data_IF_759994033436
#
_entry.id   IF_759994033436
#
_cell.length_a   1.000
_cell.length_b   1.000
_cell.length_c   1.000
_cell.angle_alpha   90.00
_cell.angle_beta   90.00
_cell.angle_gamma   90.00
#
_symmetry.space_group_name_H-M   'P 1'
#
loop_
_entity.id
_entity.type
_entity.pdbx_description
1 polymer ?
#
# COMPACT_ATOMS: atom_id res chain seq x y z
N UNK A 1 -58.48 -62.34 7.64
CA UNK A 1 -59.45 -61.38 7.95
C UNK A 1 -59.19 -60.39 8.67
N UNK A 2 -59.04 -59.05 8.44
CA UNK A 2 -59.34 -58.53 9.07
C UNK A 2 -59.07 -57.41 10.53
N UNK A 3 -58.72 -56.68 10.95
CA UNK A 3 -58.05 -55.07 10.11
C UNK A 3 -57.56 -53.82 10.75
N UNK A 4 -56.66 -52.97 10.13
CA UNK A 4 -56.34 -52.04 10.26
C UNK A 4 -56.83 -51.08 11.48
N UNK A 5 -56.14 -50.26 12.25
CA UNK A 5 -55.38 -49.04 11.82
C UNK A 5 -55.09 -48.13 12.85
N UNK A 6 -53.97 -47.55 12.53
CA UNK A 6 -53.47 -46.16 12.52
C UNK A 6 -54.00 -45.06 13.76
N UNK A 7 -53.35 -44.32 14.68
CA UNK A 7 -52.94 -42.90 14.19
C UNK A 7 -52.33 -42.42 15.46
N UNK A 8 -51.32 -41.55 15.68
CA UNK A 8 -50.36 -40.37 16.04
C UNK A 8 -51.45 -39.58 16.59
N UNK A 9 -51.06 -38.34 17.61
CA UNK A 9 -50.52 -37.74 17.39
C UNK A 9 -49.98 -36.96 19.40
N UNK A 10 -49.30 -36.09 19.36
CA UNK A 10 -48.78 -35.38 20.44
C UNK A 10 -49.29 -34.29 21.19
N UNK A 11 -48.51 -33.88 22.32
CA UNK A 11 -49.30 -32.61 23.06
C UNK A 11 -49.62 -32.52 24.30
N UNK A 12 -48.55 -31.81 25.42
CA UNK A 12 -49.12 -30.59 25.98
C UNK A 12 -49.23 -31.11 27.73
N UNK A 13 -48.68 -30.32 28.69
CA UNK A 13 -49.01 -29.36 30.19
C UNK A 13 -48.00 -29.65 30.83
N UNK A 14 -47.54 -28.67 30.98
CA UNK A 14 -47.06 -27.22 31.92
C UNK A 14 -46.86 -27.43 33.46
N UNK A 15 -45.78 -26.41 33.90
CA UNK A 15 -45.50 -25.83 34.94
C UNK A 15 -46.28 -26.06 36.61
N UNK A 16 -45.28 -26.03 37.65
CA UNK A 16 -45.58 -24.79 38.48
C UNK A 16 -44.40 -25.04 39.44
N UNK A 17 -43.93 -23.61 40.10
CA UNK A 17 -43.16 -23.05 40.11
C UNK A 17 -42.95 -23.33 42.59
N UNK A 18 -42.41 -22.88 42.84
CA UNK A 18 -41.47 -22.05 43.03
C UNK A 18 -40.70 -22.48 45.03
N UNK A 19 -39.55 -21.52 44.95
CA UNK A 19 -38.73 -20.76 46.40
C UNK A 19 -38.11 -21.79 46.86
N UNK A 20 -36.62 -21.55 46.87
CA UNK A 20 -36.37 -22.01 48.93
C UNK A 20 -34.57 -21.50 48.80
N UNK A 21 -33.97 -20.28 48.77
CA UNK A 21 -33.27 -19.48 49.03
C UNK A 21 -31.42 -20.27 49.04
N UNK A 22 -30.67 -19.90 48.68
CA UNK A 22 -28.93 -20.12 49.14
C UNK A 22 -28.16 -19.45 48.45
N UNK A 23 -27.94 -18.24 48.88
CA UNK A 23 -26.63 -16.71 48.85
C UNK A 23 -25.52 -17.59 48.51
N UNK A 24 -24.76 -17.44 47.54
CA UNK A 24 -23.40 -17.67 47.43
C UNK A 24 -23.33 -16.27 46.96
N UNK A 25 -22.13 -15.64 47.63
CA UNK A 25 -21.15 -14.42 46.37
C UNK A 25 -21.22 -15.10 45.21
N UNK A 26 -21.50 -15.00 44.10
CA UNK A 26 -20.89 -15.35 43.21
C UNK A 26 -20.31 -13.97 42.72
N UNK A 27 -18.74 -14.05 42.74
CA UNK A 27 -18.51 -12.50 42.63
C UNK A 27 -18.80 -12.63 41.05
N UNK A 28 -19.44 -11.60 40.87
CA UNK A 28 -19.70 -10.95 39.48
C UNK A 28 -18.67 -10.32 39.21
N UNK A 29 -17.98 -10.57 38.33
CA UNK A 29 -17.34 -10.31 37.15
C UNK A 29 -18.58 -9.44 36.90
N UNK A 30 -17.90 -8.14 37.12
CA UNK A 30 -19.11 -7.23 36.80
C UNK A 30 -18.78 -6.59 35.37
N UNK A 31 -19.75 -5.59 34.82
CA UNK A 31 -19.28 -5.48 33.56
C UNK A 31 -18.02 -4.61 33.64
N UNK A 32 -17.09 -5.41 32.99
CA UNK A 32 -16.05 -4.00 32.89
C UNK A 32 -16.60 -2.94 32.45
N UNK A 33 -16.17 -1.50 33.50
CA UNK A 33 -16.45 -0.73 32.83
C UNK A 33 -16.44 0.12 31.70
N UNK A 34 -17.60 -0.44 31.18
CA UNK A 34 -17.55 0.35 29.38
C UNK A 34 -17.00 1.81 29.63
N UNK A 35 -15.83 2.21 29.86
CA UNK A 35 -15.26 3.53 29.80
C UNK A 35 -15.94 4.39 28.92
N UNK A 36 -16.53 5.71 29.00
CA UNK A 36 -17.22 6.45 27.79
C UNK A 36 -15.59 6.93 26.90
N UNK A 37 -15.54 6.07 25.94
CA UNK A 37 -13.90 6.19 25.05
C UNK A 37 -13.82 5.36 23.90
N UNK A 38 -13.29 6.60 22.81
CA UNK A 38 -12.74 5.87 22.00
C UNK A 38 -11.09 5.19 22.60
N UNK A 39 -10.71 3.94 21.72
CA UNK A 39 -9.49 3.58 22.17
C UNK A 39 -8.90 3.63 20.93
N UNK A 40 -7.54 3.97 21.15
CA UNK A 40 -6.64 3.90 19.58
C UNK A 40 -5.36 2.90 19.76
N UNK A 41 -5.35 2.05 19.41
CA UNK A 41 -4.48 0.97 19.05
C UNK A 41 -3.07 1.95 17.98
N UNK A 42 -1.86 1.55 18.89
CA UNK A 42 -0.56 1.96 18.20
C UNK A 42 0.40 0.90 18.35
N UNK A 43 -0.02 0.14 16.63
CA UNK A 43 0.57 -1.12 16.36
C UNK A 43 1.98 -0.83 15.98
N UNK A 44 3.22 -1.02 16.32
CA UNK A 44 4.12 -1.49 15.76
C UNK A 44 5.04 -2.41 14.72
N UNK A 45 4.32 -2.46 13.68
CA UNK A 45 4.04 -3.61 12.67
C UNK A 45 5.47 -4.38 11.78
N UNK A 46 6.59 -2.96 11.96
CA UNK A 46 8.09 -3.27 11.42
C UNK A 46 8.63 -2.01 11.94
N UNK A 47 9.95 -2.59 12.52
CA UNK A 47 10.93 -1.36 13.04
C UNK A 47 12.89 -1.52 12.19
N UNK A 48 13.12 -0.51 11.94
CA UNK A 48 14.66 -0.56 11.48
C UNK A 48 15.69 0.47 11.69
N UNK A 49 16.90 0.30 11.76
CA UNK A 49 17.47 1.49 12.99
C UNK A 49 17.38 2.86 12.87
N UNK A 50 16.43 3.32 12.08
CA UNK A 50 16.38 4.99 11.79
C UNK A 50 14.67 5.36 11.17
N UNK A 51 13.89 4.20 11.58
CA UNK A 51 12.48 3.94 11.46
C UNK A 51 11.86 3.07 11.49
N UNK A 52 10.19 3.58 11.59
CA UNK A 52 9.47 2.45 11.90
C UNK A 52 8.17 2.48 10.94
N UNK A 53 7.41 1.53 10.88
CA UNK A 53 6.32 1.16 10.24
C UNK A 53 5.05 0.94 11.31
N UNK A 54 3.93 1.79 11.37
CA UNK A 54 3.21 1.91 12.71
C UNK A 54 1.37 1.98 11.91
N UNK A 55 0.80 0.74 12.94
CA UNK A 55 -1.20 0.93 12.20
C UNK A 55 -1.62 1.44 13.02
N UNK A 56 -2.91 2.01 13.01
CA UNK A 56 -3.83 2.66 13.70
C UNK A 56 -4.79 1.99 13.76
N UNK A 57 -5.55 1.62 14.95
CA UNK A 57 -6.82 0.84 14.64
C UNK A 57 -7.57 1.50 16.00
N UNK A 58 -8.59 2.11 15.43
CA UNK A 58 -9.66 3.13 15.90
C UNK A 58 -11.22 1.66 16.58
N UNK A 59 -10.90 1.62 18.12
CA UNK A 59 -12.15 1.07 18.63
C UNK A 59 -13.25 2.25 19.04
N UNK A 60 -14.11 2.29 18.57
CA UNK A 60 -15.22 3.06 18.44
C UNK A 60 -16.04 2.83 19.76
N UNK A 61 -16.51 3.28 21.57
CA UNK A 61 -17.44 3.12 22.23
C UNK A 61 -18.84 3.26 21.93
N UNK A 62 -18.99 4.50 20.58
CA UNK A 62 -20.42 4.86 19.52
C UNK A 62 -19.66 4.88 18.64
N UNK A 63 -21.09 4.60 17.47
CA UNK A 63 -20.51 5.13 16.47
C UNK A 63 -20.19 6.31 16.18
N UNK A 64 -18.98 6.06 15.18
CA UNK A 64 -18.09 7.28 14.62
C UNK A 64 -18.66 7.35 12.82
N UNK A 65 -18.93 8.81 12.63
CA UNK A 65 -18.85 8.86 11.08
C UNK A 65 -17.98 9.97 10.84
N UNK A 66 -16.98 10.19 10.57
CA UNK A 66 -16.31 10.86 10.53
C UNK A 66 -15.23 10.88 11.59
N UNK A 67 -13.85 10.97 11.52
CA UNK A 67 -13.22 10.63 12.77
C UNK A 67 -11.69 12.00 12.24
N UNK A 68 -11.57 12.24 13.20
CA UNK A 68 -10.30 13.18 13.54
C UNK A 68 -9.45 12.32 14.87
N UNK A 69 -8.17 11.93 14.44
CA UNK A 69 -7.28 11.41 15.36
C UNK A 69 -6.40 12.49 15.62
N UNK A 70 -5.46 12.83 16.43
CA UNK A 70 -4.50 13.46 17.14
C UNK A 70 -3.59 12.95 18.35
N UNK A 71 -2.59 13.22 18.74
CA UNK A 71 -1.55 13.07 19.46
C UNK A 71 -0.45 13.68 19.44
N UNK A 72 0.57 13.41 20.23
CA UNK A 72 1.89 14.07 20.35
C UNK A 72 2.54 12.83 20.60
N UNK A 73 3.76 12.83 19.17
CA UNK A 73 5.21 11.81 19.16
C UNK A 73 5.75 12.25 20.65
N UNK A 74 6.41 11.32 20.54
CA UNK A 74 7.61 11.51 21.47
C UNK A 74 8.99 12.74 20.81
N UNK A 75 9.66 13.37 21.37
CA UNK A 75 10.52 14.27 20.22
C UNK A 75 11.60 13.70 19.71
N UNK A 76 11.73 14.32 18.38
CA UNK A 76 12.23 13.36 17.22
C UNK A 76 11.83 12.48 16.40
N UNK A 77 10.28 12.41 16.75
CA UNK A 77 9.83 11.22 15.90
C UNK A 77 9.08 11.96 14.92
N UNK A 78 9.23 11.82 13.27
CA UNK A 78 8.52 12.89 12.33
C UNK A 78 7.83 11.56 11.39
N UNK A 79 6.53 11.68 11.01
CA UNK A 79 6.10 11.13 9.83
C UNK A 79 6.60 11.76 8.78
N UNK A 80 6.78 10.61 8.10
CA UNK A 80 6.91 10.59 6.65
C UNK A 80 6.27 10.13 5.45
N UNK A 81 5.55 9.51 5.53
CA UNK A 81 4.34 9.10 4.94
C UNK A 81 3.15 8.27 5.55
N UNK A 82 1.92 8.38 5.37
CA UNK A 82 0.94 7.71 5.83
C UNK A 82 0.00 7.31 4.81
N UNK A 83 -1.25 6.23 4.91
CA UNK A 83 -1.93 6.60 3.75
C UNK A 83 -3.58 5.92 5.01
N UNK A 84 -4.58 5.99 3.99
CA UNK A 84 -5.86 6.31 4.37
C UNK A 84 -6.17 6.71 5.68
N UNK A 85 -5.42 8.71 5.64
CA UNK A 85 -5.40 9.27 6.21
C UNK A 85 -5.27 10.87 5.93
N UNK A 86 -5.98 12.14 5.82
CA UNK A 86 -5.53 12.72 5.21
C UNK A 86 -4.77 13.57 6.82
N UNK A 87 -3.16 13.70 6.46
CA UNK A 87 -2.70 14.19 7.84
C UNK A 87 -1.58 14.96 7.87
N UNK A 88 -1.37 15.46 8.76
CA UNK A 88 -0.60 16.69 9.11
C UNK A 88 0.25 16.53 10.31
N UNK A 89 1.67 17.37 10.69
CA UNK A 89 2.45 17.14 12.03
C UNK A 89 2.84 18.06 11.88
N UNK A 90 3.27 18.92 13.33
CA UNK A 90 3.77 19.78 13.26
C UNK A 90 4.75 19.35 14.54
N UNK A 91 6.20 19.61 14.77
CA UNK A 91 6.79 19.42 15.79
C UNK A 91 6.38 18.09 16.20
N UNK A 92 5.90 17.73 17.38
CA UNK A 92 5.67 16.58 18.32
C UNK A 92 4.10 16.19 17.71
N UNK A 93 3.34 17.23 17.67
CA UNK A 93 1.92 17.28 17.55
C UNK A 93 1.53 16.68 16.20
N UNK A 94 0.75 15.31 16.08
CA UNK A 94 0.03 14.80 15.00
C UNK A 94 -1.40 15.50 14.56
N UNK A 95 -2.21 15.37 13.39
CA UNK A 95 -3.32 15.41 13.30
C UNK A 95 -3.68 14.53 12.19
N UNK A 96 -4.57 13.63 12.30
CA UNK A 96 -4.73 12.44 10.73
C UNK A 96 -6.44 12.48 10.80
N UNK A 97 -7.47 12.67 9.90
CA UNK A 97 -8.63 12.43 9.48
C UNK A 97 -8.75 11.74 8.32
N UNK A 98 -10.83 10.96 8.37
CA UNK A 98 -10.89 10.64 7.31
C UNK A 98 -10.50 10.76 6.18
N UNK A 99 -10.41 9.51 5.07
CA UNK A 99 -10.67 9.91 3.88
C UNK A 99 -12.30 9.70 3.15
N UNK A 100 -12.70 9.83 4.03
CA UNK A 100 -14.24 9.90 3.49
C UNK A 100 -14.70 8.10 3.17
N UNK A 101 -14.00 7.23 2.59
CA UNK A 101 -14.25 5.78 2.65
C UNK A 101 -14.26 4.98 3.66
N UNK A 102 -13.18 5.87 4.47
CA UNK A 102 -13.03 4.72 5.90
C UNK A 102 -13.48 5.64 7.09
N UNK A 103 -14.73 6.62 6.94
CA UNK A 103 -15.29 7.51 7.70
C UNK A 103 -15.86 6.51 9.43
N UNK A 104 -16.40 5.34 8.52
CA UNK A 104 -17.65 4.73 9.40
C UNK A 104 -17.01 3.71 10.03
N UNK A 105 -17.09 4.13 11.60
CA UNK A 105 -16.63 2.75 12.55
C UNK A 105 -17.96 2.59 13.13
N UNK A 106 -18.01 1.28 13.62
CA UNK A 106 -19.24 1.16 14.24
C UNK A 106 -18.98 0.96 15.78
N UNK A 107 -20.47 1.06 16.34
CA UNK A 107 -20.18 0.93 17.97
C UNK A 107 -19.27 -0.20 18.38
N UNK A 108 -18.51 -0.59 19.69
CA UNK A 108 -17.47 -1.23 20.19
C UNK A 108 -16.88 -2.39 18.29
N UNK A 109 -16.99 -1.47 17.49
CA UNK A 109 -15.72 -2.52 16.54
C UNK A 109 -14.46 -1.57 16.14
N UNK A 110 -13.54 -2.68 15.99
CA UNK A 110 -12.25 -2.01 16.03
C UNK A 110 -12.00 -2.27 14.54
N UNK A 111 -11.29 -0.81 13.77
CA UNK A 111 -11.43 -0.98 12.63
C UNK A 111 -9.86 -0.33 12.40
N UNK A 112 -8.90 -0.79 11.73
CA UNK A 112 -7.53 -0.26 10.98
C UNK A 112 -8.14 1.03 10.15
N UNK A 113 -7.94 1.73 10.71
CA UNK A 113 -8.34 3.23 10.10
C UNK A 113 -7.45 3.74 9.26
N UNK A 114 -5.68 3.29 9.65
CA UNK A 114 -4.78 4.15 8.61
C UNK A 114 -3.66 3.36 8.91
N UNK A 115 -2.34 3.79 8.44
CA UNK A 115 -1.27 3.45 8.93
C UNK A 115 -0.29 3.89 8.53
N UNK A 116 0.87 4.31 8.95
CA UNK A 116 2.26 5.25 8.06
C UNK A 116 3.11 4.77 8.82
N UNK A 117 4.33 5.42 8.18
CA UNK A 117 6.12 5.13 8.07
C UNK A 117 6.74 6.56 9.14
N UNK A 118 6.85 6.48 10.02
CA UNK A 118 7.88 7.28 10.96
C UNK A 118 9.42 7.26 10.62
N UNK A 119 10.32 7.93 11.12
CA UNK A 119 11.79 8.19 11.45
C UNK A 119 11.91 8.41 13.01
N UNK A 120 12.87 7.96 13.62
CA UNK A 120 12.71 8.54 14.98
C UNK A 120 12.62 7.35 16.03
N UNK A 121 11.65 8.14 16.56
CA UNK A 121 11.08 6.96 18.38
C UNK A 121 9.97 6.22 18.02
N UNK A 122 10.10 4.94 17.75
CA UNK A 122 8.85 4.27 17.93
C UNK A 122 8.03 3.19 19.11
N UNK A 123 8.14 4.75 19.71
CA UNK A 123 7.31 4.51 21.47
C UNK A 123 6.00 5.15 20.90
N UNK A 124 5.26 4.97 21.62
CA UNK A 124 3.79 5.25 21.49
C UNK A 124 3.05 6.67 22.08
N UNK A 125 2.31 7.51 21.29
CA UNK A 125 2.36 8.58 21.29
C UNK A 125 1.32 8.89 22.95
N UNK A 126 1.43 9.98 22.94
CA UNK A 126 0.49 10.54 24.01
C UNK A 126 -0.61 11.90 23.98
N UNK A 127 -1.65 11.87 24.60
CA UNK A 127 -2.39 12.82 24.85
C UNK A 127 -3.35 12.67 22.95
N UNK A 128 -3.41 11.00 23.08
CA UNK A 128 -4.32 10.95 21.97
C UNK A 128 -5.94 11.31 22.29
N UNK A 129 -6.27 11.90 21.43
CA UNK A 129 -7.89 11.96 21.40
C UNK A 129 -8.47 12.06 19.83
N UNK A 130 -10.07 11.39 19.54
CA UNK A 130 -10.54 11.11 18.66
C UNK A 130 -11.95 12.14 18.99
N UNK A 131 -11.97 13.04 17.70
CA UNK A 131 -12.92 14.00 17.61
C UNK A 131 -12.78 15.11 18.73
N UNK A 132 -11.74 15.82 19.36
CA UNK A 132 -11.16 16.02 20.50
C UNK A 132 -11.42 15.52 21.96
N UNK A 133 -12.05 14.17 21.89
CA UNK A 133 -12.09 13.20 22.86
C UNK A 133 -11.12 12.58 23.37
N UNK A 134 -10.69 12.99 24.48
CA UNK A 134 -9.38 12.01 24.91
C UNK A 134 -9.69 10.36 25.19
N UNK A 135 -8.76 9.54 24.28
CA UNK A 135 -8.51 8.15 24.38
C UNK A 135 -7.55 7.86 25.71
N UNK A 136 -8.44 6.55 25.85
CA UNK A 136 -7.23 5.66 27.00
C UNK A 136 -7.21 6.25 28.25
N UNK A 137 -7.72 6.96 28.75
CA UNK A 137 -7.38 7.74 30.12
C UNK A 137 -6.86 8.34 30.50
N UNK A 138 -5.92 9.31 29.65
CA UNK A 138 -5.06 10.15 29.60
C UNK A 138 -4.69 11.73 30.24
N UNK A 139 -4.21 12.02 30.67
CA UNK A 139 -4.15 13.61 31.30
C UNK A 139 -3.14 14.12 30.64
N UNK A 140 -3.86 15.19 29.85
CA UNK A 140 -2.91 16.24 28.83
C UNK A 140 -1.73 16.47 28.98
N UNK A 141 -0.73 17.31 28.12
CA UNK A 141 0.52 17.32 28.21
C UNK A 141 1.54 18.26 29.31
N UNK A 142 2.11 17.91 30.29
CA UNK A 142 3.05 18.75 30.55
C UNK A 142 3.73 19.81 30.08
N UNK A 143 4.34 20.92 30.92
CA UNK A 143 4.94 21.76 29.90
C UNK A 143 6.43 21.57 30.13
N UNK A 144 7.30 22.06 28.92
CA UNK A 144 8.53 22.59 29.63
C UNK A 144 9.59 21.52 28.91
N UNK A 145 10.63 21.95 28.55
CA UNK A 145 11.37 23.60 28.10
C UNK A 145 11.77 23.28 26.50
N UNK A 146 11.78 24.92 26.32
CA UNK A 146 12.36 25.80 25.00
C UNK A 146 13.66 25.44 24.65
N UNK A 147 14.01 25.35 23.59
CA UNK A 147 15.08 25.36 23.19
C UNK A 147 15.63 26.65 22.57
N UNK A 148 17.17 27.18 22.70
CA UNK A 148 17.59 28.29 21.82
C UNK A 148 18.08 27.95 20.78
N UNK A 149 18.19 29.34 19.75
CA UNK A 149 18.61 29.14 18.11
C UNK A 149 19.91 29.00 18.08
N UNK A 150 20.13 28.40 16.66
CA UNK A 150 21.53 28.03 16.53
C UNK A 150 21.91 28.89 15.19
N UNK A 151 23.05 29.54 15.04
CA UNK A 151 23.07 30.45 13.94
C UNK A 151 23.35 29.55 12.25
N UNK A 152 22.62 29.98 11.54
CA UNK A 152 22.62 30.01 9.81
C UNK A 152 23.91 30.28 9.22
N UNK A 153 24.35 28.54 8.59
CA UNK A 153 25.35 28.28 7.67
C UNK A 153 25.33 29.19 6.29
N UNK A 154 26.96 29.16 5.89
CA UNK A 154 26.95 29.86 4.56
C UNK A 154 27.60 28.74 3.45
N UNK A 155 27.54 29.40 2.32
CA UNK A 155 27.21 28.24 1.25
C UNK A 155 28.94 28.11 0.35
N UNK A 156 29.23 26.19 0.62
CA UNK A 156 29.91 25.95 0.24
C UNK A 156 29.51 25.48 -1.47
N UNK A 157 30.63 26.24 -2.14
CA UNK A 157 30.46 25.96 -3.68
C UNK A 157 30.50 24.56 -4.35
N UNK A 158 29.36 24.19 -5.42
CA UNK A 158 29.20 23.43 -6.18
C UNK A 158 30.28 22.91 -6.43
N UNK A 159 30.71 20.97 -6.79
CA UNK A 159 31.41 20.69 -7.49
C UNK A 159 30.97 20.77 -9.16
N UNK A 160 32.31 20.65 -9.96
CA UNK A 160 31.79 20.72 -11.45
C UNK A 160 31.54 19.17 -11.80
N UNK A 161 30.56 18.45 -12.33
CA UNK A 161 30.54 17.35 -12.89
C UNK A 161 31.35 16.99 -13.61
N UNK A 162 32.11 15.88 -13.58
CA UNK A 162 33.33 15.69 -15.27
C UNK A 162 32.44 14.26 -15.69
N UNK A 163 32.57 14.32 -16.91
CA UNK A 163 31.77 13.04 -17.92
C UNK A 163 33.23 12.09 -17.77
N UNK A 164 32.79 10.82 -17.06
CA UNK A 164 33.36 9.84 -17.68
C UNK A 164 32.37 8.48 -17.84
N UNK A 165 32.37 7.67 -19.18
CA UNK A 165 31.71 6.59 -19.41
C UNK A 165 31.85 5.09 -18.68
N UNK A 166 30.86 5.12 -17.93
CA UNK A 166 30.45 3.60 -17.68
C UNK A 166 31.35 2.89 -16.49
N UNK A 167 31.08 2.69 -15.45
CA UNK A 167 31.38 1.41 -15.03
C UNK A 167 30.02 1.44 -14.29
N UNK A 168 29.09 -0.03 -14.27
CA UNK A 168 27.82 -0.21 -13.50
C UNK A 168 28.28 -0.17 -12.12
N UNK A 169 27.77 0.46 -11.26
CA UNK A 169 27.92 0.80 -9.72
C UNK A 169 28.42 -1.31 -8.99
N UNK A 170 29.72 -1.29 -8.61
CA UNK A 170 29.87 -2.16 -7.82
C UNK A 170 28.86 -2.62 -6.92
N UNK A 171 27.95 -3.63 -7.18
CA UNK A 171 26.79 -4.32 -6.68
C UNK A 171 25.66 -4.57 -7.49
N UNK A 172 24.73 -5.20 -6.67
CA UNK A 172 23.80 -5.91 -7.35
C UNK A 172 22.77 -5.19 -8.01
N UNK A 173 21.88 -4.62 -9.23
CA UNK A 173 21.11 -4.23 -9.93
C UNK A 173 20.14 -4.06 -9.07
N UNK A 174 19.21 -2.88 -9.21
CA UNK A 174 18.82 -2.45 -7.93
C UNK A 174 17.61 -2.41 -9.40
N UNK A 175 16.44 -3.17 -8.80
CA UNK A 175 15.16 -3.19 -9.76
C UNK A 175 14.36 -2.77 -8.73
N UNK A 176 13.11 -1.50 -9.10
CA UNK A 176 12.19 -1.00 -8.63
C UNK A 176 11.36 -1.64 -9.30
N UNK A 177 9.84 -2.61 -8.97
CA UNK A 177 8.92 -2.92 -9.66
C UNK A 177 7.80 -1.83 -9.28
N UNK A 178 7.56 -1.15 -10.06
CA UNK A 178 6.52 0.40 -9.11
C UNK A 178 5.07 0.41 -9.95
N UNK A 179 3.86 0.48 -9.37
CA UNK A 179 2.49 0.51 -9.72
C UNK A 179 1.85 0.19 -8.79
N UNK A 180 0.72 -0.40 -9.23
CA UNK A 180 -0.54 0.02 -8.39
C UNK A 180 -0.67 -1.30 -7.67
N UNK A 181 -2.20 -2.12 -7.42
CA UNK A 181 -2.41 -3.25 -6.40
C UNK A 181 -1.42 -4.79 -7.69
N UNK A 182 -2.06 -4.33 -8.93
CA UNK A 182 -1.22 -5.52 -9.75
C UNK A 182 0.23 -5.64 -9.27
N UNK A 183 0.87 -4.59 -8.58
CA UNK A 183 2.71 -4.33 -8.27
C UNK A 183 2.76 -4.99 -6.80
N UNK A 184 2.03 -3.88 -6.03
CA UNK A 184 2.16 -4.21 -4.78
C UNK A 184 1.27 -5.50 -4.25
N UNK A 185 -0.32 -5.81 -4.27
CA UNK A 185 -1.28 -7.11 -3.51
C UNK A 185 -2.22 -6.50 -4.15
N UNK A 186 -2.97 -7.53 -4.01
CA UNK A 186 -2.41 -8.96 -4.06
C UNK A 186 -1.70 -9.52 -5.31
N UNK A 187 -1.13 -9.14 -6.05
CA UNK A 187 -0.33 -9.41 -7.10
C UNK A 187 1.24 -10.38 -6.53
N UNK A 188 1.32 -11.64 -6.61
CA UNK A 188 2.83 -12.44 -6.23
C UNK A 188 3.51 -12.78 -7.40
N UNK A 189 3.49 -12.50 -8.27
CA UNK A 189 4.67 -12.06 -9.80
C UNK A 189 6.10 -11.82 -9.45
N UNK A 190 6.33 -11.18 -8.59
CA UNK A 190 7.52 -10.57 -7.88
C UNK A 190 8.05 -11.90 -7.44
N UNK A 191 7.74 -12.52 -6.79
CA UNK A 191 8.02 -13.88 -6.38
C UNK A 191 8.56 -14.80 -7.46
N UNK A 192 7.67 -15.01 -8.12
CA UNK A 192 7.98 -15.75 -9.84
C UNK A 192 9.33 -14.87 -10.08
N UNK A 193 9.22 -13.87 -10.16
CA UNK A 193 10.31 -13.16 -10.82
C UNK A 193 11.60 -13.34 -10.30
N UNK A 194 11.58 -12.96 -9.37
CA UNK A 194 13.14 -13.30 -8.36
C UNK A 194 13.62 -14.99 -8.24
N UNK A 195 12.58 -15.30 -8.96
CA UNK A 195 12.77 -16.83 -8.79
C UNK A 195 13.79 -17.34 -9.96
N UNK A 196 13.05 -16.20 -11.17
CA UNK A 196 13.43 -16.36 -12.36
C UNK A 196 15.04 -15.73 -12.43
N UNK A 197 15.26 -14.46 -11.87
CA UNK A 197 15.98 -14.00 -12.05
C UNK A 197 17.53 -14.72 -11.36
N UNK A 198 17.47 -14.88 -10.18
CA UNK A 198 18.01 -16.25 -8.92
C UNK A 198 18.81 -17.44 -9.95
N UNK A 199 17.61 -18.27 -10.70
CA UNK A 199 17.89 -19.32 -11.14
C UNK A 199 18.73 -18.39 -12.50
N UNK A 200 18.67 -17.71 -12.90
CA UNK A 200 19.30 -17.03 -14.29
C UNK A 200 21.06 -16.96 -13.85
N UNK A 201 21.37 -16.51 -12.55
CA UNK A 201 22.52 -16.18 -11.80
C UNK A 201 22.62 -14.47 -11.85
N UNK A 202 21.50 -13.74 -12.23
CA UNK A 202 21.77 -12.20 -11.92
C UNK A 202 21.87 -11.77 -10.40
N UNK A 203 22.91 -10.99 -10.18
CA UNK A 203 23.19 -10.17 -8.41
C UNK A 203 21.87 -9.20 -8.88
N UNK A 204 20.86 -8.95 -8.49
CA UNK A 204 20.12 -8.10 -8.35
C UNK A 204 19.24 -8.10 -6.51
N UNK A 205 19.15 -6.84 -6.51
CA UNK A 205 18.33 -5.90 -5.46
C UNK A 205 16.43 -5.25 -5.86
N UNK A 206 15.76 -6.00 -5.18
CA UNK A 206 14.27 -5.32 -5.63
C UNK A 206 14.31 -4.32 -4.11
N UNK A 207 13.68 -2.91 -4.87
CA UNK A 207 14.15 -1.76 -4.16
C UNK A 207 13.00 -1.20 -4.42
N UNK A 208 12.70 -0.82 -3.06
CA UNK A 208 11.03 0.33 -2.90
C UNK A 208 10.29 0.13 -1.31
N UNK A 209 9.43 1.09 -1.33
CA UNK A 209 9.39 1.35 0.43
C UNK A 209 8.13 0.64 0.76
N UNK A 210 7.76 -0.48 -0.28
CA UNK A 210 6.99 -1.81 -0.01
C UNK A 210 7.15 -3.02 0.05
N UNK A 211 6.65 -3.70 1.05
CA UNK A 211 6.59 -5.58 0.84
C UNK A 211 5.45 -5.66 0.98
N UNK A 212 5.13 -6.84 -0.04
CA UNK A 212 4.38 -7.48 0.22
C UNK A 212 4.86 -9.05 -0.06
N UNK A 213 4.18 -9.93 0.74
CA UNK A 213 4.60 -11.54 1.33
C UNK A 213 4.02 -11.99 0.20
N UNK A 214 4.98 -12.98 -0.86
CA UNK A 214 4.75 -13.91 -1.89
C UNK A 214 5.54 -15.18 -1.87
N UNK A 215 4.90 -16.30 -2.27
CA UNK A 215 5.95 -17.37 -2.68
C UNK A 215 6.96 -17.04 -4.30
N UNK A 216 8.25 -17.64 -3.88
CA UNK A 216 8.77 -18.37 -3.23
C UNK A 216 9.30 -17.42 -1.64
N UNK A 217 9.68 -18.90 -0.78
CA UNK A 217 9.71 -18.27 0.71
C UNK A 217 11.53 -17.88 0.59
N UNK A 218 11.98 -16.58 0.77
CA UNK A 218 13.08 -16.10 1.05
C UNK A 218 13.55 -15.21 -0.34
N UNK A 219 12.48 -14.66 -1.23
CA UNK A 219 12.51 -14.18 -2.36
C UNK A 219 12.50 -12.30 -1.85
N UNK A 220 13.40 -12.20 -2.20
CA UNK A 220 13.45 -10.39 -1.83
C UNK A 220 11.75 -10.07 -2.46
N UNK A 221 11.62 -9.04 -1.87
CA UNK A 221 9.92 -8.85 -1.96
C UNK A 221 9.59 -7.45 -2.13
N UNK A 222 10.36 -6.76 -1.37
CA UNK A 222 10.75 -5.12 -2.03
C UNK A 222 10.35 -4.23 -3.26
N UNK A 223 9.41 -3.65 -3.45
CA UNK A 223 8.43 -3.03 -3.83
C UNK A 223 7.83 -1.49 -3.94
N UNK A 224 7.41 -1.17 -4.70
CA UNK A 224 6.71 0.07 -5.24
C UNK A 224 5.39 0.35 -5.19
N UNK A 225 4.43 -0.87 -5.22
CA UNK A 225 3.23 -1.40 -5.55
C UNK A 225 2.39 -0.53 -4.85
N UNK A 226 1.56 0.28 -5.10
CA UNK A 226 0.39 0.52 -4.33
C UNK A 226 -0.55 0.87 -4.55
N UNK A 227 -1.81 0.01 -3.73
CA UNK A 227 -2.85 -0.63 -3.86
C UNK A 227 -4.10 1.01 -4.12
N UNK A 228 -4.94 0.89 -5.39
CA UNK A 228 -5.89 1.65 -5.73
C UNK A 228 -5.10 3.30 -5.91
N UNK A 229 -3.91 3.32 -6.17
CA UNK A 229 -3.35 4.16 -6.17
C UNK A 229 -3.80 5.08 -7.82
N UNK A 230 -3.38 5.95 -8.30
CA UNK A 230 -3.51 6.57 -9.57
C UNK A 230 -2.12 7.01 -9.97
N UNK A 231 -1.67 6.57 -11.28
CA UNK A 231 -0.36 7.34 -11.39
C UNK A 231 0.00 8.68 -11.84
N UNK A 232 -0.79 9.36 -12.22
CA UNK A 232 -1.35 11.09 -11.89
C UNK A 232 -1.71 11.71 -11.08
N UNK A 233 -2.06 10.86 -9.89
CA UNK A 233 -1.90 11.76 -8.35
C UNK A 233 -1.03 11.25 -7.88
N UNK A 234 -0.17 10.50 -8.04
CA UNK A 234 1.27 9.46 -7.57
C UNK A 234 1.99 10.92 -8.01
N UNK A 235 2.26 10.90 -9.03
CA UNK A 235 3.27 12.07 -9.92
C UNK A 235 2.73 13.71 -9.69
N UNK A 236 2.05 14.07 -9.66
CA UNK A 236 1.27 15.26 -9.43
C UNK A 236 1.47 15.63 -8.17
N UNK A 237 1.19 14.44 -7.16
CA UNK A 237 1.98 14.99 -5.40
C UNK A 237 3.01 14.77 -5.48
N UNK A 238 3.86 14.31 -6.30
CA UNK A 238 5.30 14.41 -6.24
C UNK A 238 5.75 13.02 -5.35
N UNK A 239 5.16 12.08 -4.80
CA UNK A 239 4.90 10.83 -4.44
C UNK A 239 6.41 9.92 -5.23
N UNK A 240 6.27 9.98 -6.50
CA UNK A 240 7.17 9.09 -7.02
C UNK A 240 7.94 9.42 -7.23
N UNK A 241 8.44 11.00 -6.84
CA UNK A 241 9.97 11.45 -7.12
C UNK A 241 10.51 10.73 -5.83
N UNK A 242 9.43 11.28 -4.36
CA UNK A 242 10.18 10.61 -3.50
C UNK A 242 10.57 9.25 -3.37
N UNK A 243 10.32 8.09 -3.69
CA UNK A 243 10.00 7.18 -4.10
C UNK A 243 11.51 6.52 -5.06
N UNK A 244 11.86 7.42 -5.84
CA UNK A 244 13.11 7.12 -6.74
C UNK A 244 13.98 7.92 -5.72
N UNK A 245 13.83 8.83 -5.37
CA UNK A 245 14.94 9.46 -4.57
C UNK A 245 15.51 8.37 -3.37
N UNK A 246 14.74 7.98 -3.02
CA UNK A 246 14.92 7.03 -1.61
C UNK A 246 15.41 5.54 -1.90
N UNK A 247 15.16 5.09 -2.55
CA UNK A 247 15.68 3.72 -3.57
C UNK A 247 15.81 3.81 -5.40
N UNK A 248 16.62 4.55 -5.66
CA UNK A 248 16.94 4.85 -6.90
C UNK A 248 17.11 3.84 -7.92
N UNK A 249 16.61 3.67 -8.44
CA UNK A 249 16.79 2.60 -9.03
C UNK A 249 17.49 2.38 -10.35
N UNK A 250 18.02 0.98 -11.07
CA UNK A 250 19.25 1.36 -12.15
C UNK A 250 18.00 0.64 -13.01
N UNK A 251 16.96 -0.57 -12.89
CA UNK A 251 15.56 -0.65 -13.67
C UNK A 251 14.33 -0.31 -13.10
N UNK A 252 13.52 -0.03 -13.79
CA UNK A 252 11.92 0.03 -13.03
C UNK A 252 11.13 -0.70 -14.04
N UNK A 253 10.59 -1.37 -13.91
CA UNK A 253 9.19 -2.05 -14.24
C UNK A 253 8.02 -1.54 -13.85
N UNK A 254 7.32 -1.00 -14.88
CA UNK A 254 6.79 0.27 -14.31
C UNK A 254 5.36 -0.52 -15.34
N UNK A 255 4.27 -0.98 -14.25
CA UNK A 255 2.86 -1.44 -14.13
C UNK A 255 2.13 -0.66 -13.42
N UNK A 256 1.90 0.04 -14.26
CA UNK A 256 0.82 1.14 -13.80
C UNK A 256 -0.58 1.77 -14.73
N UNK A 257 -1.06 2.64 -13.85
CA UNK A 257 -2.45 2.89 -14.73
C UNK A 257 -3.66 2.23 -14.96
N UNK A 258 -3.71 0.75 -14.19
CA UNK A 258 -5.06 0.13 -14.20
C UNK A 258 -6.21 1.33 -13.33
N UNK A 259 -6.39 2.18 -12.05
CA UNK A 259 -6.95 2.70 -11.57
C UNK A 259 -6.79 3.78 -12.39
N UNK A 260 -6.58 4.73 -13.07
CA UNK A 260 -6.24 5.58 -13.80
C UNK A 260 -7.36 5.25 -15.10
N UNK A 261 -7.40 4.14 -15.57
CA UNK A 261 -8.50 3.60 -16.60
C UNK A 261 -9.40 3.19 -15.89
N UNK A 262 -9.83 3.14 -14.71
CA UNK A 262 -10.54 2.45 -13.44
C UNK A 262 -11.70 3.95 -13.82
N UNK A 263 -10.77 5.18 -13.13
CA UNK A 263 -11.03 6.32 -12.82
C UNK A 263 -11.12 7.45 -14.66
N UNK A 264 -11.17 6.41 -15.93
CA UNK A 264 -11.69 7.33 -16.79
C UNK A 264 -10.64 8.45 -17.21
N UNK A 265 -9.55 8.32 -16.34
CA UNK A 265 -8.40 9.13 -17.14
C UNK A 265 -7.66 8.86 -18.37
N UNK A 266 -7.42 9.79 -19.08
CA UNK A 266 -7.24 9.81 -20.76
C UNK A 266 -5.37 9.25 -20.66
N UNK A 267 -6.08 8.34 -21.95
CA UNK A 267 -3.92 8.15 -21.86
C UNK A 267 -3.39 9.16 -21.86
N UNK A 268 -3.59 10.13 -22.66
CA UNK A 268 -2.29 11.29 -22.59
C UNK A 268 -2.26 11.75 -21.45
N UNK A 269 -2.86 12.24 -20.74
CA UNK A 269 -2.27 12.12 -19.38
C UNK A 269 -1.72 10.92 -18.14
N UNK A 270 -2.12 9.55 -18.36
CA UNK A 270 -1.33 8.75 -17.49
C UNK A 270 -0.04 8.89 -18.47
N UNK A 271 0.19 8.94 -19.71
CA UNK A 271 1.78 8.55 -20.12
C UNK A 271 2.22 10.11 -19.98
N UNK A 272 1.64 11.36 -19.64
CA UNK A 272 2.49 12.67 -19.28
C UNK A 272 2.74 12.27 -17.83
N UNK A 273 2.05 11.65 -16.81
CA UNK A 273 2.75 11.20 -15.67
C UNK A 273 3.88 10.10 -15.84
N UNK A 274 3.62 9.43 -16.79
CA UNK A 274 4.85 8.09 -16.92
C UNK A 274 6.07 9.04 -17.45
N UNK A 275 5.85 10.22 -18.32
CA UNK A 275 6.93 10.90 -18.68
C UNK A 275 7.50 11.73 -17.63
N UNK A 276 7.11 12.18 -16.21
CA UNK A 276 7.54 12.47 -14.96
C UNK A 276 8.37 11.77 -14.72
N UNK A 277 7.90 10.24 -14.27
CA UNK A 277 8.52 9.53 -13.82
C UNK A 277 9.67 9.09 -14.51
N UNK A 278 10.11 9.06 -16.02
CA UNK A 278 11.29 8.78 -16.47
C UNK A 278 12.31 10.05 -16.21
N UNK A 279 11.23 11.37 -16.41
CA UNK A 279 12.57 12.81 -16.22
C UNK A 279 12.73 12.86 -15.19
N UNK A 280 12.11 12.42 -13.82
CA UNK A 280 12.93 11.90 -12.70
C UNK A 280 13.55 10.98 -12.01
N UNK A 281 13.50 10.13 -12.42
CA UNK A 281 14.55 9.05 -12.74
C UNK A 281 15.82 9.11 -13.29
N UNK A 282 15.59 9.58 -14.54
CA UNK A 282 17.17 10.62 -15.24
C UNK A 282 17.37 11.79 -14.81
N UNK A 283 16.98 12.24 -13.89
CA UNK A 283 17.44 13.15 -12.95
C UNK A 283 18.12 12.46 -12.03
N UNK A 284 17.89 11.42 -11.71
CA UNK A 284 18.81 10.30 -10.61
C UNK A 284 19.32 9.35 -10.66
N UNK A 285 19.12 8.84 -11.76
CA UNK A 285 20.13 7.86 -12.81
C UNK A 285 19.86 8.16 -14.11
N UNK A 286 20.69 9.17 -14.91
CA UNK A 286 21.06 9.13 -16.37
C UNK A 286 21.10 7.99 -17.40
N UNK A 287 21.60 6.86 -16.72
CA UNK A 287 21.75 5.73 -17.09
C UNK A 287 20.48 4.68 -17.18
N UNK A 288 19.47 4.67 -16.09
CA UNK A 288 18.66 3.76 -15.70
C UNK A 288 17.58 3.33 -17.21
N UNK A 289 17.23 2.10 -16.99
CA UNK A 289 16.50 1.61 -17.64
C UNK A 289 15.43 1.59 -17.36
N UNK A 290 13.90 1.49 -18.22
CA UNK A 290 12.65 1.41 -17.69
C UNK A 290 11.95 0.45 -18.86
N UNK A 291 11.58 -0.67 -18.31
CA UNK A 291 10.61 -1.74 -18.70
C UNK A 291 8.79 -1.35 -18.39
N UNK A 292 8.34 -0.89 -19.43
CA UNK A 292 7.06 -0.56 -19.23
C UNK A 292 6.14 -1.60 -20.04
N UNK A 293 5.21 -2.05 -18.84
CA UNK A 293 4.56 -2.48 -19.15
C UNK A 293 3.07 -1.93 -20.30
N UNK A 294 2.89 -2.71 -21.15
CA UNK A 294 1.06 -2.59 -21.81
C UNK A 294 0.64 -3.57 -20.71
N UNK A 295 -0.10 -2.66 -20.09
CA UNK A 295 -1.06 -3.53 -18.35
C UNK A 295 -2.26 -4.61 -19.01
N UNK A 296 -2.08 -5.47 -18.04
CA UNK A 296 -2.71 -6.56 -18.26
C UNK A 296 -4.30 -6.23 -19.22
N UNK A 297 -4.78 -7.84 -19.56
CA UNK A 297 -6.27 -7.33 -20.15
C UNK A 297 -6.78 -7.40 -18.87
N UNK A 298 -8.35 -6.10 -19.04
CA UNK A 298 -9.02 -6.24 -17.69
C UNK A 298 -10.56 -6.59 -18.29
N UNK A 299 -11.34 -7.58 -17.59
CA UNK A 299 -12.53 -7.49 -17.24
C UNK A 299 -13.35 -7.94 -16.00
N UNK A 300 -13.48 -6.05 -15.39
CA UNK A 300 -13.97 -6.67 -14.19
C UNK A 300 -15.30 -6.59 -14.19
N UNK A 301 -16.02 -7.36 -13.63
CA UNK A 301 -17.32 -8.05 -12.96
C UNK A 301 -18.52 -6.75 -13.58
N UNK A 302 -19.35 -6.66 -13.69
CA UNK A 302 -20.30 -5.95 -14.45
C UNK A 302 -21.04 -5.39 -12.71
N UNK A 303 -20.60 -6.12 -11.97
CA UNK A 303 -21.27 -5.58 -10.57
C UNK A 303 -20.04 -4.39 -9.55
N UNK A 304 -18.81 -4.27 -10.40
CA UNK A 304 -17.55 -3.96 -10.09
C UNK A 304 -17.57 -2.45 -10.39
N UNK A 305 -18.29 -2.28 -11.13
CA UNK A 305 -18.70 -0.81 -11.94
C UNK A 305 -17.90 0.14 -12.64
N UNK A 306 -16.92 -0.92 -13.35
CA UNK A 306 -16.52 -0.24 -14.73
C UNK A 306 -16.43 -1.00 -16.27
N UNK A 307 -17.32 -0.80 -16.66
CA UNK A 307 -18.13 -2.12 -18.11
C UNK A 307 -17.08 -1.24 -19.27
N UNK A 308 -16.51 -0.11 -19.06
CA UNK A 308 -15.52 0.51 -20.46
C UNK A 308 -13.76 0.29 -19.60
N UNK A 309 -13.85 -0.35 -19.08
CA UNK A 309 -12.42 -0.62 -18.43
C UNK A 309 -11.32 -1.39 -19.10
N UNK A 310 -11.93 -2.20 -19.73
CA UNK A 310 -11.57 -3.17 -20.99
C UNK A 310 -11.61 -2.73 -22.17
N UNK A 311 -11.61 -1.80 -22.95
CA UNK A 311 -11.60 -1.13 -23.92
C UNK A 311 -10.61 0.49 -23.52
N UNK A 312 -10.41 0.61 -22.49
CA UNK A 312 -9.69 2.14 -22.14
C UNK A 312 -8.61 1.32 -21.38
N UNK A 313 -8.35 0.15 -21.41
CA UNK A 313 -7.17 -0.24 -21.14
C UNK A 313 -6.72 -0.68 -22.32
N UNK A 314 -6.94 -1.15 -23.58
CA UNK A 314 -6.96 -1.28 -24.74
C UNK A 314 -6.26 0.11 -25.75
N UNK A 315 -7.33 0.73 -25.13
CA UNK A 315 -6.82 2.10 -25.41
C UNK A 315 -5.33 2.98 -25.31
N UNK A 316 -5.37 2.78 -23.75
CA UNK A 316 -4.17 3.33 -23.13
C UNK A 316 -2.82 2.14 -23.39
N UNK A 317 -3.07 1.13 -23.80
CA UNK A 317 -2.29 0.07 -24.55
C UNK A 317 -1.76 0.50 -25.97
N UNK A 318 -2.78 1.10 -26.54
CA UNK A 318 -2.59 1.19 -27.55
C UNK A 318 -1.14 2.79 -28.15
N UNK A 319 -1.49 3.13 -27.27
CA UNK A 319 -0.55 4.68 -27.46
C UNK A 319 1.15 4.21 -26.70
N UNK A 320 1.46 3.47 -25.60
CA UNK A 320 2.74 3.54 -25.06
C UNK A 320 3.49 2.97 -25.95
N UNK A 321 3.30 2.56 -26.88
CA UNK A 321 4.50 1.85 -27.73
C UNK A 321 5.27 3.22 -28.63
N UNK A 322 4.14 3.91 -28.95
CA UNK A 322 4.70 5.23 -29.43
C UNK A 322 5.56 5.89 -28.81
N UNK A 323 4.75 6.54 -27.35
CA UNK A 323 5.07 6.83 -26.02
C UNK A 323 6.51 6.48 -25.75
N UNK A 324 6.86 5.12 -25.63
CA UNK A 324 7.82 4.48 -25.31
C UNK A 324 9.06 5.19 -26.28
N UNK A 325 9.05 4.51 -27.63
CA UNK A 325 9.88 5.27 -28.85
C UNK A 325 9.92 7.06 -28.82
N UNK A 326 9.33 7.45 -28.04
CA UNK A 326 9.10 9.06 -28.66
C UNK A 326 10.89 9.33 -27.40
N UNK A 327 11.08 8.91 -25.83
CA UNK A 327 11.62 8.87 -25.16
C UNK A 327 12.54 8.21 -24.80
N UNK A 328 12.58 7.20 -25.19
CA UNK A 328 13.90 6.34 -25.48
C UNK A 328 15.11 6.61 -25.89
N UNK A 329 16.13 6.11 -25.15
CA UNK A 329 17.97 6.77 -25.86
C UNK A 329 18.60 5.72 -25.60
N UNK A 330 19.64 5.59 -26.50
CA UNK A 330 20.67 4.44 -26.28
C UNK A 330 20.80 4.70 -24.32
N UNK A 331 21.13 5.67 -23.84
CA UNK A 331 21.66 5.79 -22.63
C UNK A 331 20.93 5.38 -21.71
N UNK A 332 19.69 5.69 -22.19
CA UNK A 332 18.34 5.16 -20.96
C UNK A 332 17.57 4.68 -21.65
N UNK A 333 17.38 3.49 -22.08
CA UNK A 333 16.39 2.96 -23.00
C UNK A 333 14.89 2.62 -22.50
N UNK A 334 14.14 2.75 -22.89
CA UNK A 334 12.46 2.51 -22.61
C UNK A 334 11.86 1.50 -23.55
N UNK A 335 11.82 -0.05 -23.12
CA UNK A 335 11.53 -1.36 -23.72
C UNK A 335 10.20 -1.33 -23.21
N UNK A 336 9.11 -1.77 -24.22
CA UNK A 336 7.74 -2.20 -24.32
C UNK A 336 7.69 -3.64 -23.38
N UNK A 337 7.45 -3.95 -22.90
CA UNK A 337 6.83 -5.26 -22.23
C UNK A 337 5.76 -5.86 -21.90
N UNK A 338 5.23 -6.25 -23.05
CA UNK A 338 3.77 -6.87 -23.87
C UNK A 338 3.50 -7.96 -22.59
N UNK A 339 2.65 -7.57 -21.44
CA UNK A 339 1.56 -8.19 -20.33
C UNK A 339 0.55 -8.67 -20.97
N UNK A 340 0.13 -8.20 -22.12
CA UNK A 340 -1.27 -8.85 -23.01
C UNK A 340 -1.44 -9.66 -23.61
N UNK A 341 -0.28 -10.06 -24.59
CA UNK A 341 -0.44 -11.40 -25.18
C UNK A 341 -0.38 -13.06 -24.56
N UNK A 342 -1.40 -13.43 -24.47
CA UNK A 342 -1.71 -14.92 -24.07
C UNK A 342 -2.61 -14.61 -22.20
N UNK A 343 -1.97 -13.18 -22.29
CA UNK A 343 -3.18 -13.29 -20.66
C UNK A 343 -4.03 -13.39 -21.01
N UNK A 344 -5.21 -13.87 -20.31
CA UNK A 344 -6.65 -14.15 -20.11
C UNK A 344 -7.72 -13.55 -19.05
N UNK A 345 -8.08 -12.75 -19.30
CA UNK A 345 -8.97 -12.48 -17.37
C UNK A 345 -9.56 -13.15 -17.15
N UNK A 346 -10.43 -13.98 -17.58
CA UNK A 346 -11.59 -14.90 -17.03
C UNK A 346 -10.60 -16.12 -16.08
N UNK A 347 -9.84 -16.49 -17.05
CA UNK A 347 -8.56 -17.63 -16.29
C UNK A 347 -7.29 -16.98 -15.27
N UNK A 348 -7.09 -15.83 -15.43
CA UNK A 348 -5.58 -15.62 -14.98
C UNK A 348 -6.06 -14.53 -13.69
N UNK A 349 -6.83 -14.07 -13.72
CA UNK A 349 -7.45 -12.90 -12.59
C UNK A 349 -8.02 -13.67 -11.93
N UNK A 350 -8.15 -12.98 -10.52
CA UNK A 350 -9.32 -13.96 -9.28
C UNK A 350 -11.05 -12.80 -9.53
N UNK A 351 -10.89 -11.96 -10.29
CA UNK A 351 -11.75 -10.60 -9.99
C UNK A 351 -12.20 -9.98 -10.97
N UNK A 352 -11.54 -10.61 -12.08
CA UNK A 352 -11.41 -9.81 -13.80
C UNK A 352 -10.39 -8.88 -13.42
N UNK A 353 -9.54 -8.12 -12.64
CA UNK A 353 -7.85 -7.46 -12.75
C UNK A 353 -7.32 -8.13 -12.14
N UNK A 354 -7.58 -8.57 -10.64
CA UNK A 354 -5.74 -8.74 -9.74
C UNK A 354 -5.55 -10.07 -10.56
N UNK A 355 -4.35 -10.39 -10.66
CA UNK A 355 -3.96 -11.60 -11.13
C UNK A 355 -3.91 -12.64 -10.28
N UNK A 356 -4.12 -14.28 -10.67
CA UNK A 356 -4.26 -14.90 -9.82
C UNK A 356 -2.80 -15.78 -9.74
N UNK A 357 -2.81 -16.95 -8.98
CA UNK A 357 -1.38 -17.65 -9.45
C UNK A 357 -1.15 -18.03 -10.72
N UNK A 358 -1.58 -17.90 -11.74
CA UNK A 358 -2.16 -18.50 -13.21
C UNK A 358 -1.20 -17.31 -13.83
N UNK A 359 -2.21 -16.33 -13.58
CA UNK A 359 -2.11 -15.22 -13.73
C UNK A 359 -0.27 -14.19 -13.52
N UNK A 360 0.05 -14.52 -12.38
CA UNK A 360 1.39 -14.14 -11.77
C UNK A 360 2.77 -15.10 -12.29
N UNK A 361 2.32 -16.12 -13.05
CA UNK A 361 3.54 -17.05 -13.79
C UNK A 361 3.26 -16.29 -14.96
N UNK A 362 2.49 -15.66 -15.76
CA UNK A 362 2.64 -15.46 -17.12
C UNK A 362 3.40 -13.39 -16.65
N UNK A 363 2.54 -13.00 -15.85
CA UNK A 363 3.39 -11.52 -15.55
C UNK A 363 4.95 -11.91 -15.63
N UNK A 364 5.29 -12.61 -14.49
CA UNK A 364 6.62 -12.86 -14.05
C UNK A 364 7.72 -12.71 -15.49
N UNK A 365 7.15 -14.17 -16.28
CA UNK A 365 7.41 -14.68 -17.37
C UNK A 365 7.93 -13.31 -18.41
N UNK A 366 6.78 -12.57 -18.75
CA UNK A 366 7.51 -11.55 -19.83
C UNK A 366 8.00 -10.37 -18.91
N UNK A 367 8.20 -10.05 -17.80
CA UNK A 367 9.17 -9.54 -17.31
C UNK A 367 10.37 -9.80 -17.11
N UNK A 368 10.29 -11.37 -17.24
CA UNK A 368 11.78 -12.31 -17.03
C UNK A 368 12.21 -11.74 -18.32
N UNK A 369 11.62 -12.08 -19.59
CA UNK A 369 12.02 -12.37 -20.98
C UNK A 369 12.65 -10.65 -21.21
N UNK A 370 12.38 -9.59 -20.87
CA UNK A 370 12.32 -8.36 -20.85
C UNK A 370 13.75 -8.10 -20.09
N UNK A 371 14.32 -8.60 -18.95
CA UNK A 371 14.72 -8.70 -17.87
C UNK A 371 16.30 -9.46 -18.60
N UNK A 372 16.83 -10.56 -18.70
CA UNK A 372 16.95 -11.02 -19.19
C UNK A 372 17.85 -10.39 -20.57
N UNK A 373 17.32 -9.91 -21.33
CA UNK A 373 18.35 -9.01 -22.48
C UNK A 373 18.44 -7.60 -21.79
N UNK A 374 18.52 -7.45 -20.79
CA UNK A 374 18.64 -6.06 -20.05
C UNK A 374 20.26 -6.24 -19.25
N UNK A 375 20.03 -7.23 -18.38
CA UNK A 375 20.68 -8.15 -17.28
C UNK A 375 21.82 -8.78 -17.95
N UNK A 376 21.41 -9.79 -19.18
CA UNK A 376 22.72 -10.81 -20.06
C UNK A 376 23.70 -9.87 -21.22
#
# INVERSE_FOLDING_TARGET
MRSDRTRRILLVGAAVAALGAGALPVLGSGPAAAEDGCQVDYDIVNSWGGGFQADVTLTAGEPVDGWDITWEFPAGTTVSSAWNVDWSQSGTSFTGSDVGWNAAVGAGESVRVFGFVGSGSAAAPEAISVNGTLCDGQTGPSPDPTPTPTPTPTPTPTPTPTDDPTTPPDGPVRIMPLGDSITGSPGCWRGNLWQHVTDAGYDVDFVGSQYAGCAPAGADLDNEGHGGALVTNVTANGQSRAWLEQNTPDVVLLHFGTNDVWSNVPPGQILDAYTSIVTDLRDLNPDATVLVAQIIPLAPDASFGCADCPQRAVDLNAEIPGWATSLSTEESPIVVVDQWTGFDPATDTDDGVHPNDSGNVKIAARWFEALDDVLG
#
